data_IF_019576526761
#
_entry.id   IF_019576526761
#
_cell.length_a   1.000
_cell.length_b   1.000
_cell.length_c   1.000
_cell.angle_alpha   90.00
_cell.angle_beta   90.00
_cell.angle_gamma   90.00
#
_symmetry.space_group_name_H-M   'P 1'
#
loop_
_entity.id
_entity.type
_entity.pdbx_description
1 polymer ?
#
# COMPACT_ATOMS: atom_id res chain seq x y z
N UNK A 1 -18.64 7.87 31.69
CA UNK A 1 -19.62 7.05 31.09
C UNK A 1 -20.69 6.13 31.80
N UNK A 2 -21.52 6.50 33.06
CA UNK A 2 -22.14 5.44 33.64
C UNK A 2 -23.48 5.04 32.61
N UNK A 3 -23.90 5.32 31.79
CA UNK A 3 -25.28 4.43 31.16
C UNK A 3 -24.82 3.76 30.22
N UNK A 4 -23.54 3.17 29.54
CA UNK A 4 -23.57 2.13 28.65
C UNK A 4 -23.51 0.50 30.06
N UNK A 5 -23.57 0.86 31.34
CA UNK A 5 -23.23 -0.40 32.06
C UNK A 5 -24.79 -0.95 32.36
N UNK A 6 -26.16 -0.28 32.52
CA UNK A 6 -27.02 -0.61 32.21
C UNK A 6 -27.65 -1.39 30.82
N UNK A 7 -27.04 -0.65 29.42
CA UNK A 7 -28.02 -1.05 28.28
C UNK A 7 -27.76 -2.56 28.64
N UNK A 8 -28.91 -2.91 27.28
CA UNK A 8 -29.15 -4.07 27.09
C UNK A 8 -27.76 -4.49 26.20
N UNK A 9 -27.45 -5.75 25.83
CA UNK A 9 -26.77 -6.39 24.26
C UNK A 9 -27.13 -6.00 22.96
N UNK A 10 -28.23 -5.56 22.73
CA UNK A 10 -28.92 -5.12 21.94
C UNK A 10 -28.65 -4.13 22.06
N UNK A 11 -28.98 -2.89 22.58
CA UNK A 11 -29.26 -1.85 23.17
C UNK A 11 -27.82 -1.19 21.99
N UNK A 12 -26.79 -1.89 22.79
CA UNK A 12 -25.29 -1.55 22.68
C UNK A 12 -24.68 -2.01 21.15
N UNK A 13 -25.11 -2.88 20.60
CA UNK A 13 -24.85 -3.14 19.64
C UNK A 13 -25.78 -2.36 18.32
N UNK A 14 -26.90 -2.05 18.94
CA UNK A 14 -28.00 -0.77 17.81
C UNK A 14 -27.19 0.45 17.71
N UNK A 15 -26.59 0.99 19.51
CA UNK A 15 -25.79 2.03 19.47
C UNK A 15 -24.36 2.16 18.53
N UNK A 16 -23.61 0.85 18.74
CA UNK A 16 -21.97 0.97 17.88
C UNK A 16 -22.68 0.67 16.83
N UNK A 17 -23.99 0.31 15.67
CA UNK A 17 -24.34 0.49 14.52
C UNK A 17 -24.60 1.96 14.36
N UNK A 18 -25.11 3.00 14.77
CA UNK A 18 -25.15 4.06 14.99
C UNK A 18 -24.06 5.04 15.23
N UNK A 19 -23.24 4.78 16.00
CA UNK A 19 -21.78 5.75 15.84
C UNK A 19 -21.12 5.31 14.79
N UNK A 20 -21.39 3.86 14.22
CA UNK A 20 -19.98 3.82 12.55
C UNK A 20 -21.10 4.88 11.80
N UNK A 21 -22.64 4.56 11.76
CA UNK A 21 -22.90 5.20 10.35
C UNK A 21 -22.71 7.01 10.82
N UNK A 22 -22.79 7.62 12.02
CA UNK A 22 -22.61 9.07 12.36
C UNK A 22 -20.90 9.38 12.05
N UNK A 23 -20.29 8.34 11.85
CA UNK A 23 -18.85 8.63 11.98
C UNK A 23 -18.27 8.66 10.35
N UNK A 24 -18.93 7.74 9.63
CA UNK A 24 -18.89 7.67 8.15
C UNK A 24 -19.47 9.06 7.69
N UNK A 25 -20.74 9.27 8.02
CA UNK A 25 -21.07 10.78 7.58
C UNK A 25 -19.82 11.86 7.75
N UNK A 26 -19.72 11.81 8.99
CA UNK A 26 -18.72 12.84 9.02
C UNK A 26 -17.32 12.52 8.89
N UNK A 27 -17.20 11.77 8.39
CA UNK A 27 -15.75 11.38 7.23
C UNK A 27 -16.41 11.95 6.08
N UNK A 28 -17.34 11.66 5.57
CA UNK A 28 -17.88 11.89 4.02
C UNK A 28 -17.56 14.12 4.20
N UNK A 29 -18.46 14.29 5.41
CA UNK A 29 -18.63 15.47 5.05
C UNK A 29 -16.81 16.32 5.38
N UNK A 30 -16.20 15.91 6.34
CA UNK A 30 -14.92 16.37 6.26
C UNK A 30 -14.29 16.15 5.01
N UNK A 31 -14.47 15.19 4.03
CA UNK A 31 -13.81 15.25 2.89
C UNK A 31 -13.97 15.76 2.01
N UNK A 32 -15.16 15.98 2.08
CA UNK A 32 -15.84 17.09 1.04
C UNK A 32 -15.51 18.37 1.33
N UNK A 33 -15.62 19.11 2.72
CA UNK A 33 -14.76 20.56 2.91
C UNK A 33 -13.21 20.51 2.84
N UNK A 34 -12.91 19.28 3.14
CA UNK A 34 -11.14 19.48 2.64
C UNK A 34 -10.95 19.65 1.24
N UNK A 35 -11.76 18.85 0.24
CA UNK A 35 -11.81 19.07 -1.13
C UNK A 35 -12.27 20.44 -1.60
N UNK A 36 -12.37 20.89 -1.05
CA UNK A 36 -13.44 22.41 -1.17
C UNK A 36 -12.17 23.44 -0.96
N UNK A 37 -12.10 23.31 0.74
CA UNK A 37 -10.94 24.17 1.01
C UNK A 37 -9.37 24.33 0.25
N UNK A 38 -9.12 22.73 -0.45
CA UNK A 38 -7.87 22.45 -1.69
C UNK A 38 -8.28 23.44 -2.59
N UNK A 39 -9.52 23.23 -3.57
CA UNK A 39 -9.68 23.93 -4.51
C UNK A 39 -9.52 25.20 -4.25
N UNK A 40 -10.20 26.43 -3.03
CA UNK A 40 -10.00 27.61 -3.24
C UNK A 40 -8.40 27.56 -2.81
N UNK A 41 -7.65 27.47 -2.30
CA UNK A 41 -6.53 27.91 -2.47
C UNK A 41 -5.52 27.34 -3.98
N UNK A 42 -5.82 26.35 -4.70
CA UNK A 42 -5.55 25.81 -5.37
C UNK A 42 -5.43 27.14 -6.81
N UNK A 43 -7.13 27.50 -6.46
CA UNK A 43 -7.60 28.65 -7.74
C UNK A 43 -6.72 30.14 -7.09
N UNK A 44 -6.61 30.16 -5.75
CA UNK A 44 -5.97 31.45 -5.13
C UNK A 44 -4.18 31.43 -5.77
N UNK A 45 -3.66 29.98 -5.40
CA UNK A 45 -2.73 30.20 -6.01
C UNK A 45 -2.17 30.21 -7.83
N UNK A 46 -3.21 29.58 -8.43
CA UNK A 46 -2.86 29.78 -10.05
C UNK A 46 -3.42 31.92 -10.17
N UNK A 47 -4.13 32.41 -9.67
CA UNK A 47 -4.40 33.22 -9.79
C UNK A 47 -3.18 34.50 -9.52
N UNK A 48 -2.30 34.09 -8.56
CA UNK A 48 -1.29 34.78 -7.79
C UNK A 48 0.14 34.67 -9.41
N UNK A 49 0.28 33.36 -9.67
CA UNK A 49 1.22 32.82 -10.77
C UNK A 49 0.87 33.29 -11.44
N UNK A 50 -0.41 33.60 -12.50
CA UNK A 50 -0.60 34.45 -12.96
C UNK A 50 -0.83 36.02 -13.30
N UNK A 51 -1.05 36.63 -12.15
CA UNK A 51 -0.73 37.86 -11.65
C UNK A 51 0.64 38.39 -11.97
N UNK A 52 1.29 37.32 -11.75
CA UNK A 52 3.44 37.35 -11.64
C UNK A 52 3.92 37.15 -13.19
N UNK A 53 3.02 36.67 -14.07
CA UNK A 53 3.20 36.42 -15.28
C UNK A 53 4.12 34.95 -15.65
N UNK A 54 3.60 34.39 -14.67
CA UNK A 54 4.17 32.63 -14.72
C UNK A 54 3.08 32.11 -14.92
N UNK A 55 3.64 30.48 -15.51
CA UNK A 55 2.81 29.37 -15.73
C UNK A 55 2.62 28.56 -14.74
N UNK A 56 1.03 27.94 -14.90
CA UNK A 56 0.88 26.96 -13.76
C UNK A 56 2.17 25.80 -13.24
N UNK A 57 2.80 25.79 -14.88
CA UNK A 57 4.03 24.69 -14.65
C UNK A 57 5.13 24.90 -13.74
N UNK A 58 5.47 25.93 -13.89
CA UNK A 58 6.23 26.65 -13.19
C UNK A 58 6.63 26.82 -12.01
N UNK A 59 5.17 27.05 -11.51
CA UNK A 59 4.71 27.23 -10.22
C UNK A 59 4.94 25.71 -9.66
N UNK A 60 4.24 24.60 -10.43
CA UNK A 60 3.91 23.54 -9.50
C UNK A 60 5.33 22.84 -9.70
N UNK A 61 6.32 23.04 -10.43
CA UNK A 61 7.98 23.02 -10.31
C UNK A 61 8.79 23.66 -9.20
N UNK A 62 8.55 25.07 -8.63
CA UNK A 62 8.83 25.48 -8.01
C UNK A 62 8.24 25.03 -6.26
N UNK A 63 7.12 24.16 -6.56
CA UNK A 63 6.65 23.67 -4.98
C UNK A 63 7.54 22.83 -5.06
N UNK A 64 8.29 21.74 -5.79
CA UNK A 64 9.16 20.47 -5.45
C UNK A 64 10.44 20.55 -4.22
N UNK A 65 10.63 21.30 -3.93
CA UNK A 65 11.60 21.87 -2.56
C UNK A 65 10.87 21.31 -1.31
N UNK A 66 9.02 21.85 -1.42
CA UNK A 66 8.35 21.86 -0.40
C UNK A 66 7.76 20.61 -0.29
N UNK A 67 7.56 19.52 -1.61
CA UNK A 67 7.18 18.62 -1.31
C UNK A 67 7.84 17.19 -0.49
N UNK A 68 7.72 17.45 0.91
CA UNK A 68 8.12 16.53 1.80
C UNK A 68 8.02 15.26 1.80
N UNK A 69 6.71 14.88 1.39
CA UNK A 69 5.98 13.41 1.49
C UNK A 69 6.99 12.90 0.74
N UNK A 70 8.04 12.84 -0.71
CA UNK A 70 9.34 12.30 -1.57
C UNK A 70 10.35 12.01 -0.64
N UNK A 71 10.52 12.99 1.21
CA UNK A 71 11.97 12.92 1.26
C UNK A 71 12.07 11.65 2.52
N UNK A 72 10.87 10.91 2.68
CA UNK A 72 11.12 9.63 3.25
C UNK A 72 9.86 8.55 3.24
N UNK A 73 10.40 7.49 2.26
CA UNK A 73 9.59 6.19 2.23
C UNK A 73 11.33 5.73 3.08
N UNK A 74 11.39 5.57 4.60
CA UNK A 74 12.03 4.61 5.01
C UNK A 74 11.80 3.01 4.56
N UNK A 75 13.41 2.81 3.64
CA UNK A 75 13.42 1.17 4.04
C UNK A 75 12.52 0.76 2.59
N UNK A 76 12.63 0.38 1.58
CA UNK A 76 12.98 -0.93 1.26
C UNK A 76 14.49 -1.06 1.50
N UNK A 77 14.81 -1.85 2.46
CA UNK A 77 15.65 -2.48 3.38
C UNK A 77 16.10 -3.14 1.82
N UNK A 78 17.74 -3.77 1.94
CA UNK A 78 17.97 -4.77 1.49
C UNK A 78 17.52 -5.71 1.07
N UNK A 79 16.61 -6.14 -0.44
CA UNK A 79 15.93 -7.26 -0.77
C UNK A 79 17.17 -8.43 -0.29
N UNK A 80 15.78 -8.79 0.81
CA UNK A 80 16.40 -10.54 1.43
C UNK A 80 17.13 -11.36 -0.04
N UNK A 81 18.41 -11.89 0.43
CA UNK A 81 19.24 -12.82 -0.68
C UNK A 81 18.01 -13.44 -1.24
N UNK A 82 18.11 -13.39 -2.37
CA UNK A 82 17.17 -14.12 -3.56
C UNK A 82 17.58 -15.84 -3.17
N UNK A 83 16.32 -16.56 -2.50
CA UNK A 83 16.53 -17.66 -2.07
C UNK A 83 16.61 -18.62 -3.22
N UNK A 84 16.14 -18.27 -4.40
CA UNK A 84 16.02 -19.15 -5.90
C UNK A 84 17.33 -18.46 -6.20
N UNK A 85 17.93 -19.21 -7.02
CA UNK A 85 18.68 -19.43 -7.82
C UNK A 85 18.55 -19.23 -9.36
N UNK A 86 18.85 -18.34 -9.95
CA UNK A 86 18.43 -18.02 -11.43
C UNK A 86 19.34 -19.34 -12.72
N UNK A 87 18.41 -19.73 -13.43
CA UNK A 87 19.02 -20.56 -14.06
C UNK A 87 18.93 -22.57 -13.32
N UNK A 88 18.35 -22.17 -12.46
CA UNK A 88 18.21 -23.62 -11.97
C UNK A 88 16.79 -24.25 -11.83
N UNK A 89 16.79 -25.21 -12.35
CA UNK A 89 15.08 -25.83 -12.37
C UNK A 89 15.08 -26.61 -11.09
N UNK A 90 13.62 -26.55 -10.38
CA UNK A 90 13.08 -26.82 -9.51
C UNK A 90 11.90 -27.71 -9.41
N UNK A 91 11.94 -28.91 -8.96
CA UNK A 91 10.56 -29.65 -9.08
C UNK A 91 9.86 -29.95 -7.61
N UNK A 92 8.51 -29.48 -8.19
CA UNK A 92 7.72 -30.00 -6.96
C UNK A 92 7.53 -31.21 -6.50
N UNK A 93 7.78 -31.72 -5.29
CA UNK A 93 7.45 -33.58 -4.97
C UNK A 93 6.33 -34.27 -4.90
N UNK A 94 5.18 -33.14 -4.96
CA UNK A 94 3.53 -33.75 -4.37
C UNK A 94 2.93 -33.31 -5.96
N UNK A 95 3.46 -32.52 -6.88
CA UNK A 95 2.81 -32.72 -8.44
C UNK A 95 3.83 -33.15 -9.27
N UNK A 96 5.21 -33.45 -9.27
CA UNK A 96 6.47 -33.90 -10.16
C UNK A 96 6.26 -32.24 -11.23
N UNK A 97 5.51 -31.45 -11.27
CA UNK A 97 5.72 -29.93 -12.04
C UNK A 97 6.81 -29.55 -11.93
N UNK A 98 7.62 -29.29 -12.79
CA UNK A 98 9.22 -28.60 -12.60
C UNK A 98 8.87 -27.04 -13.07
N UNK A 99 9.69 -26.26 -12.71
CA UNK A 99 9.70 -24.57 -13.07
C UNK A 99 11.24 -24.47 -13.42
N UNK A 100 11.73 -23.20 -13.58
CA UNK A 100 13.51 -22.90 -14.25
C UNK A 100 13.23 -21.43 -13.56
N UNK A 101 14.12 -21.36 -12.76
CA UNK A 101 13.99 -19.93 -12.25
C UNK A 101 14.75 -18.72 -13.42
N UNK A 102 13.75 -18.07 -13.53
CA UNK A 102 14.32 -16.90 -14.82
C UNK A 102 14.75 -15.98 -14.27
N UNK A 103 15.63 -15.05 -14.75
CA UNK A 103 16.23 -13.91 -14.47
C UNK A 103 15.22 -12.37 -13.71
N UNK A 104 13.76 -12.86 -13.72
CA UNK A 104 13.08 -11.55 -13.64
C UNK A 104 12.16 -12.08 -12.24
N UNK A 105 13.02 -12.53 -11.53
CA UNK A 105 12.50 -12.64 -10.07
C UNK A 105 11.21 -13.13 -9.60
N UNK A 106 10.06 -13.43 -10.56
CA UNK A 106 9.10 -14.05 -10.28
C UNK A 106 9.19 -15.68 -10.02
N UNK A 107 8.99 -16.22 -8.33
CA UNK A 107 8.67 -17.33 -8.14
C UNK A 107 7.74 -17.84 -8.50
N UNK A 108 7.55 -19.08 -8.54
CA UNK A 108 6.28 -20.03 -8.85
C UNK A 108 5.22 -20.22 -7.96
N UNK A 109 4.17 -20.32 -7.39
CA UNK A 109 3.02 -20.25 -6.86
C UNK A 109 3.66 -21.32 -5.60
N UNK A 110 3.86 -22.65 -6.40
CA UNK A 110 3.94 -23.63 -5.44
C UNK A 110 5.80 -23.90 -4.77
N UNK A 111 6.66 -23.03 -4.91
CA UNK A 111 7.66 -22.90 -4.20
C UNK A 111 7.72 -21.75 -3.34
N UNK A 112 6.61 -20.67 -3.78
CA UNK A 112 6.89 -19.25 -3.15
C UNK A 112 6.10 -20.43 -1.56
N UNK A 113 5.36 -21.24 -1.59
CA UNK A 113 4.46 -21.68 -0.57
C UNK A 113 4.93 -22.40 0.35
N UNK A 114 6.40 -22.90 -0.46
CA UNK A 114 7.18 -24.26 0.52
C UNK A 114 8.30 -22.94 1.53
N UNK A 115 8.92 -21.88 0.58
CA UNK A 115 9.22 -21.05 0.86
C UNK A 115 8.59 -20.54 2.04
N UNK A 116 7.50 -20.04 1.90
CA UNK A 116 6.53 -19.23 3.41
C UNK A 116 6.37 -20.16 4.63
N UNK A 117 6.08 -21.69 4.03
CA UNK A 117 6.26 -22.61 5.42
C UNK A 117 7.86 -23.03 5.35
N UNK A 118 9.10 -22.23 5.26
CA UNK A 118 10.10 -22.25 5.75
C UNK A 118 10.71 -23.53 5.31
N UNK A 119 10.74 -23.72 4.37
CA UNK A 119 11.33 -24.76 3.36
C UNK A 119 12.14 -24.02 2.80
N UNK A 120 14.01 -24.57 2.70
CA UNK A 120 14.63 -23.86 1.54
C UNK A 120 14.06 -24.44 -0.01
N UNK A 121 14.18 -23.36 -0.73
CA UNK A 121 14.30 -23.54 -2.39
C UNK A 121 15.25 -25.04 -2.38
N UNK A 122 16.55 -24.80 -1.98
CA UNK A 122 17.31 -25.86 -2.30
C UNK A 122 16.81 -26.98 -2.47
N UNK A 123 15.94 -27.36 -1.61
CA UNK A 123 15.58 -28.56 -1.50
C UNK A 123 14.59 -29.24 -2.56
N UNK A 124 13.85 -28.40 -3.65
CA UNK A 124 13.23 -28.72 -4.80
C UNK A 124 14.72 -28.44 -6.17
N UNK A 125 15.39 -28.12 -5.62
CA UNK A 125 16.49 -28.32 -7.07
C UNK A 125 16.33 -29.56 -7.47
N UNK A 126 15.92 -29.64 -8.83
CA UNK A 126 16.56 -30.89 -9.62
C UNK A 126 18.04 -30.35 -9.82
N UNK A 127 18.80 -30.75 -9.49
CA UNK A 127 20.52 -31.06 -9.89
C UNK A 127 20.52 -31.20 -11.35
N UNK A 128 20.98 -30.41 -11.59
CA UNK A 128 21.22 -30.81 -13.64
C UNK A 128 22.50 -31.30 -14.14
N UNK A 129 22.57 -32.79 -13.27
CA UNK A 129 24.09 -33.71 -14.01
C UNK A 129 23.62 -33.42 -15.32
#
# INVERSE_FOLDING_TARGET
MPEAKNMSFAEIQKRIKEMDAERVELEAALQAKRGEEIKVLADAYAKKLQAGGFSIAEGVKALAPYDTAKAKRPGAGPRSAREVETGTTYKNPETGETWKAGAKGRVVGWLQAQIDAGKRAALFAADAG
#
